data_IF_458175267334
#
_entry.id   IF_458175267334
#
_cell.length_a   1.000
_cell.length_b   1.000
_cell.length_c   1.000
_cell.angle_alpha   90.00
_cell.angle_beta   90.00
_cell.angle_gamma   90.00
#
_symmetry.space_group_name_H-M   'P 1'
#
loop_
_entity.id
_entity.type
_entity.pdbx_description
1 polymer ?
#
# COMPACT_ATOMS: atom_id res chain seq x y z
N UNK A 1 41.90 37.77 0.57
CA UNK A 1 40.26 37.76 0.12
C UNK A 1 39.94 35.74 0.12
N UNK A 2 39.52 35.08 0.78
CA UNK A 2 39.50 34.09 -0.02
C UNK A 2 37.41 33.55 0.32
N UNK A 3 37.24 33.44 -1.31
CA UNK A 3 35.90 33.04 -0.66
C UNK A 3 35.96 31.14 -0.73
N UNK A 4 35.29 31.41 0.12
CA UNK A 4 34.65 29.77 0.58
C UNK A 4 33.39 29.51 -0.43
N UNK A 5 33.50 29.10 -1.82
CA UNK A 5 32.22 28.47 -2.37
C UNK A 5 31.63 26.82 -1.38
N UNK A 6 30.71 27.11 -0.28
CA UNK A 6 30.44 26.76 0.34
C UNK A 6 29.15 25.45 -0.61
N UNK A 7 29.62 24.46 -1.62
CA UNK A 7 29.57 23.80 -2.26
C UNK A 7 28.89 22.63 -1.48
N UNK A 8 28.27 22.44 -0.03
CA UNK A 8 27.35 21.61 0.59
C UNK A 8 26.25 22.44 0.23
N UNK A 9 25.22 21.37 -1.02
CA UNK A 9 24.20 20.62 -0.67
C UNK A 9 23.50 20.22 0.47
N UNK A 10 22.81 20.54 1.42
CA UNK A 10 22.13 20.51 2.33
C UNK A 10 21.72 18.96 2.15
N UNK A 11 22.69 17.93 2.73
CA UNK A 11 21.70 16.67 2.55
C UNK A 11 19.96 16.74 2.42
N UNK A 12 19.85 15.84 1.19
CA UNK A 12 18.63 15.74 1.14
C UNK A 12 17.87 15.16 2.60
N UNK A 13 16.49 15.83 3.08
CA UNK A 13 16.34 15.28 4.65
C UNK A 13 16.42 13.72 4.98
N UNK A 14 16.10 13.24 4.13
CA UNK A 14 16.00 11.68 4.33
C UNK A 14 17.78 11.04 4.19
N UNK A 15 18.16 11.55 3.94
CA UNK A 15 19.61 10.69 4.08
C UNK A 15 20.27 10.56 5.14
N UNK A 16 20.08 11.53 6.03
CA UNK A 16 20.92 10.85 7.37
C UNK A 16 19.80 11.07 8.57
N UNK A 17 18.09 11.04 8.22
CA UNK A 17 16.86 11.25 8.96
C UNK A 17 16.94 9.72 9.42
N UNK A 18 16.79 9.76 11.17
CA UNK A 18 16.02 8.74 12.12
C UNK A 18 14.54 8.45 11.53
N UNK A 19 13.68 7.24 11.53
CA UNK A 19 12.40 7.08 11.43
C UNK A 19 11.89 6.24 12.37
N UNK A 20 10.46 6.77 12.91
CA UNK A 20 9.68 5.99 13.63
C UNK A 20 8.64 5.54 12.81
N UNK A 21 8.34 4.09 13.28
CA UNK A 21 7.61 3.38 12.69
C UNK A 21 6.26 3.20 13.20
N UNK A 22 5.13 3.79 13.15
CA UNK A 22 3.97 3.37 14.11
C UNK A 22 3.08 2.61 13.21
N UNK A 23 2.69 1.29 14.12
CA UNK A 23 1.35 0.55 13.49
C UNK A 23 0.41 1.10 14.74
N UNK A 24 -0.69 1.85 13.54
CA UNK A 24 -1.86 2.80 14.53
C UNK A 24 -2.82 1.61 15.19
N UNK A 25 -3.04 0.63 15.07
CA UNK A 25 -3.92 -0.18 15.39
C UNK A 25 -2.99 -1.00 17.12
N UNK A 26 -1.84 -1.02 17.30
CA UNK A 26 -1.71 -1.12 18.41
C UNK A 26 -0.88 0.24 18.85
N UNK A 27 -0.62 1.28 18.81
CA UNK A 27 0.17 2.45 19.23
C UNK A 27 -0.41 2.69 20.50
N UNK A 28 -1.55 3.53 20.18
CA UNK A 28 -2.49 4.32 21.14
C UNK A 28 -3.81 4.40 21.20
N UNK A 29 -4.80 4.06 21.69
CA UNK A 29 -6.20 4.04 21.60
C UNK A 29 -6.63 5.27 22.63
N UNK A 30 -7.29 6.14 21.83
CA UNK A 30 -7.84 7.47 22.61
C UNK A 30 -9.09 7.09 22.78
N UNK A 31 -10.39 6.28 22.55
CA UNK A 31 -11.56 6.51 22.56
C UNK A 31 -12.14 5.51 23.12
N UNK A 32 -10.92 4.21 23.67
CA UNK A 32 -11.50 3.07 24.45
C UNK A 32 -12.32 2.43 24.08
N UNK A 33 -12.10 1.81 22.72
CA UNK A 33 -12.73 0.59 21.73
C UNK A 33 -11.77 -0.32 21.80
N UNK A 34 -10.11 -0.12 22.55
CA UNK A 34 -9.36 -1.17 22.18
C UNK A 34 -8.55 -1.17 20.93
N UNK A 35 -8.31 -0.47 20.28
CA UNK A 35 -7.83 -0.90 19.29
C UNK A 35 -7.03 1.31 18.88
N UNK A 36 -5.90 1.23 18.57
CA UNK A 36 -5.15 2.59 18.60
C UNK A 36 -5.24 2.95 17.25
N UNK A 37 -6.16 4.33 17.53
CA UNK A 37 -6.55 5.63 16.19
C UNK A 37 -5.51 6.73 16.31
N UNK A 38 -6.05 7.97 15.16
CA UNK A 38 -4.98 8.34 14.80
C UNK A 38 -4.76 9.52 15.83
N UNK A 39 -6.48 10.03 16.80
CA UNK A 39 -5.98 10.92 17.68
C UNK A 39 -5.30 10.77 19.39
N UNK A 40 -4.86 9.40 19.14
CA UNK A 40 -4.10 8.86 20.11
C UNK A 40 -2.55 8.94 19.69
N UNK A 41 -2.48 8.71 17.97
CA UNK A 41 -0.84 8.76 17.99
C UNK A 41 -0.41 10.40 18.19
N UNK A 42 -1.72 11.94 18.12
CA UNK A 42 -1.31 12.91 17.66
C UNK A 42 -1.11 13.19 19.72
N UNK A 43 -2.40 12.65 20.19
CA UNK A 43 -1.51 12.64 21.81
C UNK A 43 -0.11 12.49 22.71
N UNK A 44 0.38 11.66 21.61
CA UNK A 44 1.68 10.78 21.70
C UNK A 44 2.91 12.14 21.47
N UNK A 45 2.21 13.12 20.41
CA UNK A 45 3.24 13.84 19.68
C UNK A 45 4.93 14.17 20.98
N UNK A 46 4.26 14.34 22.20
CA UNK A 46 5.58 14.83 23.50
C UNK A 46 6.24 13.31 23.65
N UNK A 47 5.67 12.14 23.72
CA UNK A 47 6.74 11.54 23.55
C UNK A 47 7.62 10.54 22.12
N UNK A 48 6.84 11.27 21.01
CA UNK A 48 7.85 10.89 19.92
C UNK A 48 8.79 12.55 19.61
N UNK A 49 8.22 13.15 19.60
CA UNK A 49 9.18 14.27 19.97
C UNK A 49 10.60 13.91 20.88
N UNK A 50 10.39 13.36 21.81
CA UNK A 50 11.33 13.61 22.73
C UNK A 50 12.28 12.05 22.22
N UNK A 51 11.76 11.10 21.52
CA UNK A 51 13.11 10.43 20.76
C UNK A 51 13.60 10.84 19.97
N UNK A 52 13.66 12.60 19.55
CA UNK A 52 14.39 13.37 18.88
C UNK A 52 14.40 12.71 17.15
N UNK A 53 13.44 12.27 16.80
CA UNK A 53 12.95 11.27 15.34
C UNK A 53 12.77 12.77 14.41
N UNK A 54 13.59 12.39 12.92
CA UNK A 54 12.93 13.36 12.03
C UNK A 54 11.50 12.99 11.11
N UNK A 55 11.54 11.93 11.31
CA UNK A 55 10.01 11.55 10.41
C UNK A 55 9.27 10.09 11.18
N UNK A 56 7.82 9.70 10.89
CA UNK A 56 7.10 8.70 10.90
C UNK A 56 6.74 8.17 10.15
N UNK A 57 6.47 7.45 10.54
CA UNK A 57 6.23 6.20 9.13
C UNK A 57 5.00 5.39 9.78
N UNK A 58 4.01 5.39 8.98
CA UNK A 58 2.66 5.12 9.59
C UNK A 58 2.17 3.62 8.45
N UNK A 59 2.57 2.46 8.91
CA UNK A 59 1.73 1.46 8.82
C UNK A 59 0.16 1.72 8.31
N UNK A 60 -0.11 0.94 6.93
CA UNK A 60 -1.72 0.88 6.72
C UNK A 60 -2.75 1.79 7.67
N UNK A 61 -3.63 2.37 7.19
CA UNK A 61 -4.54 3.06 8.07
C UNK A 61 -5.50 3.40 7.08
N UNK A 62 -5.46 3.30 5.87
CA UNK A 62 -6.33 3.42 4.30
C UNK A 62 -8.03 2.60 4.88
N UNK A 63 -8.96 2.78 4.36
CA UNK A 63 -9.84 1.71 4.39
C UNK A 63 -9.39 0.45 3.77
N UNK A 64 -10.11 -0.60 4.91
CA UNK A 64 -9.71 -1.84 4.45
C UNK A 64 -10.76 -3.18 5.17
N UNK A 65 -10.87 -4.14 4.14
CA UNK A 65 -11.77 -5.25 4.95
C UNK A 65 -10.73 -6.00 5.81
N UNK A 66 -9.90 -5.27 6.17
CA UNK A 66 -8.74 -5.71 7.22
C UNK A 66 -8.74 -7.61 6.98
N UNK A 67 -8.04 -8.15 5.91
CA UNK A 67 -7.86 -9.49 5.79
C UNK A 67 -6.55 -9.23 5.80
N UNK A 68 -5.36 -8.63 5.63
CA UNK A 68 -4.01 -8.45 5.78
C UNK A 68 -3.82 -7.12 6.86
N UNK A 69 -4.71 -6.92 7.56
CA UNK A 69 -4.53 -5.81 8.76
C UNK A 69 -4.35 -4.66 8.45
N UNK A 70 -5.02 -4.05 6.94
CA UNK A 70 -4.75 -2.59 6.26
C UNK A 70 -3.88 -2.90 5.31
N UNK A 71 -3.29 -3.54 4.29
CA UNK A 71 -2.53 -4.33 3.36
C UNK A 71 -3.58 -4.55 2.29
N UNK A 72 -4.74 -4.93 2.19
CA UNK A 72 -5.94 -5.17 1.48
C UNK A 72 -6.85 -3.66 1.49
N UNK A 73 -5.83 -2.35 0.54
CA UNK A 73 -6.76 -1.28 0.74
C UNK A 73 -8.02 -1.47 -0.05
N UNK A 74 -8.76 -1.03 0.19
CA UNK A 74 -10.18 -1.01 -0.27
C UNK A 74 -10.76 0.71 -1.12
N UNK A 75 -10.14 2.04 -0.66
CA UNK A 75 -9.92 2.53 -1.08
C UNK A 75 -9.04 3.74 -0.59
N UNK A 76 -7.87 3.96 -1.34
CA UNK A 76 -6.82 4.89 -1.12
C UNK A 76 -6.74 6.21 -0.21
N UNK A 77 -7.97 6.75 -0.79
CA UNK A 77 -8.44 8.28 -0.09
C UNK A 77 -9.33 8.27 0.95
N UNK A 78 -9.76 6.74 1.56
CA UNK A 78 -10.33 7.04 2.59
C UNK A 78 -9.48 6.61 3.93
N UNK A 79 -9.66 6.84 5.15
CA UNK A 79 -9.32 6.35 6.63
C UNK A 79 -10.14 5.13 7.02
N UNK A 80 -9.78 4.03 7.47
CA UNK A 80 -10.45 3.13 8.29
C UNK A 80 -11.37 3.68 9.31
N UNK A 81 -12.48 3.76 9.46
CA UNK A 81 -13.15 4.16 10.54
C UNK A 81 -12.87 4.31 12.02
N UNK A 82 -12.25 2.61 11.86
CA UNK A 82 -11.68 2.12 13.34
C UNK A 82 -10.15 3.35 13.80
N UNK A 83 -9.73 3.58 12.77
CA UNK A 83 -8.61 4.88 12.93
C UNK A 83 -8.82 6.46 13.06
N UNK A 84 -10.18 6.32 12.31
CA UNK A 84 -10.65 8.19 12.44
C UNK A 84 -10.94 8.43 11.43
N UNK A 85 -10.90 9.89 10.73
CA UNK A 85 -11.37 10.54 9.79
C UNK A 85 -10.10 10.76 8.51
N UNK A 86 -10.41 11.51 7.88
CA UNK A 86 -9.68 12.43 6.92
C UNK A 86 -9.03 13.52 7.92
N UNK A 87 -9.98 14.41 8.60
CA UNK A 87 -9.76 15.25 9.00
C UNK A 87 -8.83 15.01 10.27
N UNK A 88 -8.97 13.77 11.04
CA UNK A 88 -8.09 13.45 11.64
C UNK A 88 -6.56 12.90 11.04
N UNK A 89 -6.17 12.62 9.97
CA UNK A 89 -5.22 12.44 9.17
C UNK A 89 -4.58 14.36 9.05
N UNK A 90 -5.20 14.83 8.75
CA UNK A 90 -5.42 16.37 8.04
C UNK A 90 -4.39 17.02 9.29
N UNK A 91 -5.05 17.16 10.78
CA UNK A 91 -4.60 17.33 12.05
C UNK A 91 -3.31 16.76 12.57
N UNK A 92 -3.07 15.71 12.04
CA UNK A 92 -2.00 14.72 12.50
C UNK A 92 -0.40 15.70 11.58
N UNK A 93 -1.00 15.50 10.78
CA UNK A 93 -0.12 15.91 9.30
C UNK A 93 0.77 17.12 9.76
N UNK A 94 -0.22 18.58 10.48
CA UNK A 94 -0.33 19.44 10.57
C UNK A 94 0.51 19.80 12.24
N UNK A 95 0.46 18.99 13.24
CA UNK A 95 1.00 18.78 14.51
C UNK A 95 2.29 18.21 14.24
N UNK A 96 2.62 17.29 13.54
CA UNK A 96 4.10 16.57 13.31
C UNK A 96 4.74 17.57 12.71
N UNK A 97 4.24 18.44 11.54
CA UNK A 97 5.01 19.42 10.67
C UNK A 97 5.31 20.84 11.56
N UNK A 98 4.74 21.20 12.66
CA UNK A 98 4.38 21.82 13.77
C UNK A 98 5.57 21.75 14.65
N UNK A 99 6.16 20.53 14.90
CA UNK A 99 6.87 19.90 15.49
C UNK A 99 8.49 19.60 14.56
N UNK A 100 8.53 19.69 13.80
CA UNK A 100 9.26 19.66 12.51
C UNK A 100 9.97 18.21 12.37
N UNK A 101 8.45 17.22 12.26
CA UNK A 101 8.49 15.85 12.44
C UNK A 101 8.01 15.85 10.77
N UNK A 102 8.38 15.03 10.09
CA UNK A 102 7.97 14.59 8.65
C UNK A 102 7.46 13.43 8.80
N UNK A 103 5.97 13.11 7.38
CA UNK A 103 4.92 12.50 8.20
C UNK A 103 5.00 11.20 6.32
N UNK A 104 5.38 10.24 7.00
CA UNK A 104 5.18 9.13 5.85
C UNK A 104 4.70 8.12 6.00
N UNK A 105 3.76 7.98 4.80
CA UNK A 105 2.72 6.78 4.47
C UNK A 105 3.29 5.47 3.93
N UNK A 106 2.97 4.40 4.29
CA UNK A 106 2.75 2.77 3.74
C UNK A 106 1.72 3.06 2.60
N UNK A 107 2.25 2.49 1.42
CA UNK A 107 1.59 2.45 0.31
C UNK A 107 1.96 0.68 -0.64
N UNK A 108 0.69 0.32 -0.34
CA UNK A 108 0.50 -0.38 -0.86
C UNK A 108 -0.43 -0.72 -2.34
N UNK A 109 0.60 -0.59 -3.05
CA UNK A 109 0.13 -0.95 -4.83
C UNK A 109 0.64 -1.47 -5.69
N UNK A 110 1.56 -2.98 -4.85
CA UNK A 110 1.31 -4.13 -5.41
C UNK A 110 0.00 -4.65 -5.77
N UNK A 111 -0.82 -4.65 -5.24
CA UNK A 111 -2.52 -5.04 -5.20
C UNK A 111 -3.23 -4.03 -4.47
N UNK A 112 -4.58 -4.74 -4.60
CA UNK A 112 -5.37 -3.73 -4.04
C UNK A 112 -6.18 -4.71 -3.03
N UNK A 113 -7.89 -4.15 -1.97
CA UNK A 113 -8.77 -5.19 -1.79
C UNK A 113 -9.58 -5.93 -2.87
N UNK A 114 -9.91 -6.87 -2.87
CA UNK A 114 -11.10 -7.29 -3.72
C UNK A 114 -12.38 -6.41 -3.48
N UNK A 115 -12.46 -5.71 -2.85
CA UNK A 115 -13.73 -4.75 -2.14
C UNK A 115 -13.25 -3.56 -2.75
N UNK A 116 -12.34 -3.03 -3.34
CA UNK A 116 -11.93 -2.14 -3.95
C UNK A 116 -12.61 -1.64 -5.54
N UNK A 117 -12.95 -0.27 -5.70
CA UNK A 117 -13.52 0.00 -6.80
C UNK A 117 -13.40 -0.68 -8.09
N UNK A 118 -11.94 -1.05 -8.14
CA UNK A 118 -11.13 -1.31 -9.71
C UNK A 118 -11.45 -2.99 -9.68
N UNK A 119 -11.48 -3.23 -8.77
CA UNK A 119 -11.38 -4.63 -8.96
C UNK A 119 -13.37 -5.27 -8.94
N UNK A 120 -14.08 -4.61 -7.99
CA UNK A 120 -15.26 -4.79 -8.27
C UNK A 120 -15.99 -4.49 -9.82
N UNK A 121 -15.06 -3.59 -10.50
CA UNK A 121 -15.44 -3.57 -12.19
C UNK A 121 -15.20 -4.70 -12.65
N UNK A 122 -13.49 -4.72 -12.40
CA UNK A 122 -12.62 -5.43 -13.54
C UNK A 122 -13.03 -6.87 -13.33
N UNK A 123 -13.84 -7.58 -12.13
CA UNK A 123 -14.11 -8.77 -12.31
C UNK A 123 -15.96 -9.37 -13.06
N UNK A 124 -16.33 -8.10 -13.51
CA UNK A 124 -18.01 -8.03 -13.95
C UNK A 124 -17.55 -8.85 -15.74
N UNK A 125 -16.71 -8.08 -16.13
CA UNK A 125 -16.68 -8.40 -17.56
C UNK A 125 -15.90 -8.40 -18.16
N UNK A 126 -14.68 -8.91 -19.60
CA UNK A 126 -13.73 -8.80 -20.23
C UNK A 126 -13.33 -7.52 -21.10
N UNK A 127 -14.94 -7.06 -21.40
CA UNK A 127 -14.99 -5.83 -21.69
C UNK A 127 -15.01 -4.23 -21.23
N UNK A 128 -15.02 -4.57 -19.54
CA UNK A 128 -14.99 -3.42 -18.22
C UNK A 128 -13.78 -2.50 -18.77
N UNK A 129 -13.67 -1.39 -18.55
CA UNK A 129 -12.60 -0.03 -18.65
C UNK A 129 -11.39 -0.45 -17.50
N UNK A 130 -12.18 -1.44 -16.21
CA UNK A 130 -11.35 -1.48 -15.10
C UNK A 130 -10.75 -3.60 -15.60
N UNK A 131 -10.87 -3.96 -16.64
CA UNK A 131 -10.58 -5.22 -15.90
C UNK A 131 -9.13 -5.54 -16.72
N UNK A 132 -8.83 -4.98 -17.73
CA UNK A 132 -6.93 -5.15 -17.59
C UNK A 132 -6.44 -4.40 -16.39
N UNK A 133 -6.98 -3.61 -15.23
CA UNK A 133 -6.31 -3.29 -14.47
C UNK A 133 -5.40 -4.41 -13.31
N UNK A 134 -6.08 -5.52 -13.61
CA UNK A 134 -5.82 -6.72 -12.86
C UNK A 134 -5.26 -8.09 -13.77
N UNK A 135 -4.32 -8.85 -13.37
CA UNK A 135 -3.78 -9.70 -14.07
C UNK A 135 -4.75 -10.94 -14.16
N UNK A 136 -4.84 -10.92 -15.27
CA UNK A 136 -6.39 -12.39 -15.89
C UNK A 136 -5.68 -13.25 -16.80
N UNK A 137 -5.92 -14.95 -16.68
CA UNK A 137 -5.41 -15.78 -17.54
C UNK A 137 -6.83 -16.99 -17.97
N UNK A 138 -6.55 -17.19 -18.82
CA UNK A 138 -7.47 -18.43 -19.17
C UNK A 138 -6.87 -19.59 -18.26
N UNK A 139 -7.86 -20.46 -18.59
CA UNK A 139 -7.54 -21.99 -17.70
C UNK A 139 -6.81 -22.44 -19.03
N UNK A 140 -6.06 -23.13 -18.61
CA UNK A 140 -4.91 -24.36 -19.48
C UNK A 140 -5.46 -25.48 -19.15
N UNK A 141 -5.81 -26.33 -20.34
CA UNK A 141 -6.85 -27.98 -19.97
C UNK A 141 -7.55 -27.59 -18.92
N UNK A 142 -8.44 -26.77 -18.75
CA UNK A 142 -9.68 -26.68 -17.70
C UNK A 142 -8.96 -26.64 -16.66
N UNK A 143 -7.40 -26.65 -16.06
CA UNK A 143 -7.03 -26.11 -14.57
C UNK A 143 -6.38 -24.64 -14.40
N UNK A 144 -6.42 -24.19 -13.67
CA UNK A 144 -4.78 -22.95 -12.91
C UNK A 144 -3.72 -22.61 -14.52
N UNK A 145 -3.49 -21.42 -14.73
CA UNK A 145 -3.15 -21.12 -15.69
C UNK A 145 -1.45 -21.84 -15.63
N UNK A 146 -0.67 -21.82 -14.55
CA UNK A 146 0.75 -22.66 -13.97
C UNK A 146 0.95 -22.41 -12.48
N UNK A 147 1.63 -23.17 -12.10
CA UNK A 147 2.00 -23.93 -11.07
C UNK A 147 2.38 -22.39 -10.01
N UNK A 148 2.28 -21.16 -10.35
CA UNK A 148 2.71 -20.34 -9.25
C UNK A 148 1.58 -20.48 -7.70
N UNK A 149 2.63 -20.01 -6.94
CA UNK A 149 2.05 -20.25 -5.12
C UNK A 149 1.75 -18.99 -4.58
N UNK A 150 0.87 -18.99 -4.20
CA UNK A 150 0.97 -17.79 -3.00
C UNK A 150 1.76 -18.01 -2.10
N UNK A 151 1.77 -16.53 -1.42
CA UNK A 151 3.31 -16.42 -0.42
C UNK A 151 1.88 -16.85 0.88
N UNK A 152 0.80 -16.71 0.92
CA UNK A 152 0.21 -16.99 2.23
C UNK A 152 -0.30 -18.64 1.60
N UNK A 153 -0.13 -19.36 0.92
CA UNK A 153 -0.33 -20.28 0.66
C UNK A 153 -1.26 -21.11 -0.60
N UNK A 154 -1.44 -21.72 -0.98
CA UNK A 154 -2.03 -22.49 -1.97
C UNK A 154 -1.79 -21.59 -3.14
N UNK A 155 -2.60 -22.11 -4.48
CA UNK A 155 -2.30 -21.59 -5.59
C UNK A 155 -2.40 -19.80 -5.28
N UNK A 156 -1.98 -19.12 -6.49
CA UNK A 156 -1.94 -17.81 -6.49
C UNK A 156 -3.11 -17.10 -7.56
N UNK A 157 -3.57 -18.27 -8.29
CA UNK A 157 -4.68 -18.13 -8.92
C UNK A 157 -6.11 -18.87 -8.36
N UNK A 158 -7.23 -17.63 -8.64
CA UNK A 158 -8.45 -17.87 -8.12
C UNK A 158 -9.48 -17.76 -8.85
N UNK A 159 -10.79 -18.47 -9.44
CA UNK A 159 -11.06 -18.44 -10.50
C UNK A 159 -12.25 -17.18 -10.09
N UNK A 160 -13.02 -16.75 -11.28
CA UNK A 160 -14.13 -15.75 -11.79
C UNK A 160 -15.27 -16.26 -12.82
N UNK A 161 -15.99 -16.67 -12.08
CA UNK A 161 -17.08 -17.43 -13.25
C UNK A 161 -17.63 -16.51 -14.17
N UNK A 162 -17.51 -14.99 -13.76
CA UNK A 162 -17.95 -14.32 -15.04
C UNK A 162 -17.52 -13.72 -16.57
N UNK A 163 -16.07 -13.85 -16.19
CA UNK A 163 -15.60 -13.71 -17.25
C UNK A 163 -15.17 -14.83 -17.51
N UNK A 164 -14.71 -16.31 -16.93
CA UNK A 164 -14.42 -17.60 -17.16
C UNK A 164 -12.76 -17.53 -17.24
N UNK A 165 -12.38 -16.96 -16.49
CA UNK A 165 -10.48 -16.56 -15.95
C UNK A 165 -10.35 -16.45 -15.14
N UNK A 166 -8.84 -17.01 -14.55
CA UNK A 166 -8.16 -16.30 -13.29
C UNK A 166 -7.95 -15.23 -13.29
N UNK A 167 -7.85 -14.66 -12.01
CA UNK A 167 -7.03 -13.25 -11.50
C UNK A 167 -5.91 -14.22 -10.56
N UNK A 168 -4.68 -12.99 -11.02
CA UNK A 168 -3.29 -13.35 -9.84
C UNK A 168 -3.63 -13.18 -8.82
N UNK A 169 -3.42 -13.58 -7.93
CA UNK A 169 -3.33 -12.51 -6.27
C UNK A 169 -1.86 -13.63 -5.68
N UNK A 170 -0.71 -12.75 -5.22
CA UNK A 170 1.04 -12.78 -4.97
C UNK A 170 0.32 -13.31 -3.58
N UNK A 171 -0.58 -12.69 -2.41
CA UNK A 171 -1.11 -12.98 -1.06
C UNK A 171 -2.30 -13.82 -1.08
N UNK A 172 -3.09 -13.11 -0.14
CA UNK A 172 -4.66 -13.56 -0.29
C UNK A 172 -5.14 -13.42 -1.20
N UNK A 173 -6.37 -13.97 -1.47
CA UNK A 173 -7.26 -14.36 -2.57
C UNK A 173 -8.28 -12.70 -2.83
N UNK A 174 -8.27 -12.02 -1.75
CA UNK A 174 -9.01 -10.97 -1.11
C UNK A 174 -8.17 -9.93 -1.32
N UNK A 175 -6.26 -10.03 -2.22
CA UNK A 175 -5.60 -9.22 -2.66
C UNK A 175 -5.46 -9.48 -3.98
N UNK A 176 -6.43 -9.30 -5.40
CA UNK A 176 -5.93 -9.37 -6.72
C UNK A 176 -4.47 -8.26 -6.90
N UNK A 177 -3.85 -8.75 -7.30
CA UNK A 177 -2.36 -8.22 -8.25
C UNK A 177 -2.99 -7.58 -9.19
N UNK A 178 -2.16 -6.02 -9.31
CA UNK A 178 -2.35 -4.92 -10.20
C UNK A 178 -1.72 -5.22 -10.93
N UNK A 179 -1.81 -5.19 -12.65
CA UNK A 179 -1.19 -5.25 -13.95
C UNK A 179 -0.39 -4.02 -14.28
N UNK A 180 0.73 -4.01 -13.73
CA UNK A 180 1.91 -2.68 -13.50
C UNK A 180 2.26 -3.05 -15.07
N UNK A 181 1.81 -3.72 -16.11
CA UNK A 181 2.01 -3.56 -17.67
C UNK A 181 1.02 -2.36 -18.18
N UNK A 182 -0.01 -2.10 -17.66
CA UNK A 182 -1.14 -1.22 -17.86
C UNK A 182 -0.62 0.70 -17.58
N UNK A 183 -0.71 0.73 -18.86
CA UNK A 183 -0.16 2.63 -18.08
C UNK A 183 -1.46 3.23 -17.66
N UNK A 184 -2.50 3.01 -17.54
CA UNK A 184 -3.52 3.54 -16.85
C UNK A 184 -3.34 2.79 -15.26
N UNK A 185 -2.83 1.89 -14.87
CA UNK A 185 -2.54 1.69 -13.46
C UNK A 185 -1.63 2.54 -12.61
N UNK A 186 -0.23 2.60 -13.97
CA UNK A 186 0.82 3.45 -13.64
C UNK A 186 0.12 5.15 -13.38
N UNK A 187 -0.61 5.69 -14.16
CA UNK A 187 -1.48 6.69 -14.29
C UNK A 187 -2.32 7.01 -12.82
N UNK A 188 -2.93 5.73 -12.14
CA UNK A 188 -3.89 5.94 -11.21
C UNK A 188 -3.27 6.01 -10.33
N UNK A 189 -2.48 5.07 -9.85
CA UNK A 189 -0.95 5.15 -9.08
C UNK A 189 -0.95 6.42 -8.60
N UNK A 190 -0.05 7.48 -9.60
CA UNK A 190 0.61 8.67 -9.56
C UNK A 190 -0.38 9.64 -8.93
N UNK A 191 -1.91 9.75 -9.26
CA UNK A 191 -3.17 10.36 -9.02
C UNK A 191 -2.87 10.29 -7.42
N UNK A 192 -3.22 8.97 -7.22
CA UNK A 192 -3.17 8.80 -5.71
C UNK A 192 -1.73 9.37 -4.53
N UNK A 193 -0.92 8.89 -5.59
CA UNK A 193 0.56 9.66 -4.89
C UNK A 193 0.97 11.35 -4.92
N UNK A 194 0.31 11.97 -6.33
CA UNK A 194 0.06 13.14 -5.93
C UNK A 194 -1.21 14.01 -4.97
N UNK A 195 -2.36 13.57 -4.82
CA UNK A 195 -3.26 13.35 -3.67
C UNK A 195 -2.83 13.92 -2.80
N UNK A 196 -2.28 13.20 -1.95
CA UNK A 196 -1.46 12.43 -0.52
C UNK A 196 -0.39 14.02 0.08
N UNK A 197 0.47 13.82 -1.84
CA UNK A 197 1.51 14.86 -1.63
C UNK A 197 1.27 15.91 -1.37
N UNK A 198 0.08 16.55 -2.32
CA UNK A 198 -0.55 17.90 -2.06
C UNK A 198 -1.00 18.21 -0.73
N UNK A 199 -1.33 17.34 -0.30
CA UNK A 199 -1.83 17.20 1.52
C UNK A 199 -0.77 17.16 2.52
N UNK A 200 0.52 17.35 2.10
CA UNK A 200 1.90 17.22 3.19
C UNK A 200 2.59 16.11 3.72
N UNK A 201 1.71 14.96 2.76
CA UNK A 201 2.66 13.66 2.98
C UNK A 201 4.10 14.09 2.42
N UNK A 202 5.09 13.56 3.00
CA UNK A 202 6.77 13.83 3.39
C UNK A 202 7.17 12.70 2.14
N UNK A 203 6.44 11.85 1.99
CA UNK A 203 7.02 10.14 1.49
C UNK A 203 5.93 9.25 1.42
N UNK A 204 6.60 8.13 0.79
CA UNK A 204 5.88 6.92 1.02
C UNK A 204 7.31 5.31 1.11
N UNK A 205 6.40 4.72 1.97
CA UNK A 205 7.12 3.42 2.16
C UNK A 205 6.39 2.85 1.14
N UNK A 206 7.07 2.31 0.16
CA UNK A 206 6.19 1.42 -1.18
C UNK A 206 6.22 -0.39 -0.63
N UNK A 207 5.06 -0.54 0.22
CA UNK A 207 5.07 -2.15 -0.21
C UNK A 207 5.27 -2.96 -1.34
N UNK A 208 5.67 -4.22 -1.08
CA UNK A 208 6.14 -5.37 -1.84
C UNK A 208 6.59 -4.66 -3.67
N UNK A 209 7.29 -4.19 -3.15
CA UNK A 209 7.66 -2.83 -4.36
C UNK A 209 8.86 -4.16 -5.36
N UNK A 210 9.51 -4.97 -4.84
CA UNK A 210 10.22 -5.98 -5.14
C UNK A 210 9.04 -6.86 -6.71
N UNK A 211 7.61 -7.02 -5.96
CA UNK A 211 6.62 -7.78 -6.69
C UNK A 211 6.19 -7.20 -7.96
N UNK A 212 5.67 -5.85 -7.77
CA UNK A 212 5.25 -4.64 -8.99
C UNK A 212 5.35 -5.81 -10.70
N UNK A 213 6.34 -5.93 -11.23
CA UNK A 213 6.48 -6.51 -12.22
C UNK A 213 6.67 -8.38 -11.80
N UNK A 214 5.59 -8.92 -13.13
CA UNK A 214 5.55 -10.39 -12.80
C UNK A 214 6.62 -10.68 -14.57
N UNK A 215 6.35 -12.22 -14.06
CA UNK A 215 7.18 -12.44 -15.50
C UNK A 215 5.84 -12.83 -16.56
N UNK A 216 6.31 -12.57 -17.65
CA UNK A 216 5.12 -11.54 -18.84
C UNK A 216 4.92 -13.40 -19.48
N UNK A 217 5.61 -14.15 -19.26
CA UNK A 217 5.34 -15.17 -19.96
C UNK A 217 4.85 -16.10 -19.34
N UNK A 218 4.55 -15.96 -18.01
CA UNK A 218 3.53 -16.86 -17.27
C UNK A 218 4.01 -18.17 -17.50
N UNK A 219 4.88 -18.80 -17.41
CA UNK A 219 5.48 -19.88 -17.45
C UNK A 219 5.57 -20.81 -16.27
N UNK A 220 5.38 -22.10 -15.97
CA UNK A 220 5.28 -23.19 -14.71
C UNK A 220 7.05 -22.31 -13.84
N UNK A 221 6.87 -22.12 -12.78
CA UNK A 221 8.05 -22.21 -11.87
C UNK A 221 8.56 -23.71 -11.94
N UNK A 222 10.17 -23.39 -12.01
CA UNK A 222 11.06 -25.00 -11.58
C UNK A 222 10.55 -25.55 -10.42
N UNK A 223 10.09 -26.78 -10.34
CA UNK A 223 9.90 -27.70 -9.28
C UNK A 223 10.96 -27.74 -8.75
N UNK A 224 11.41 -27.67 -7.90
CA UNK A 224 12.48 -28.17 -6.85
C UNK A 224 12.27 -29.51 -6.26
N UNK A 225 13.19 -30.18 -7.11
CA UNK A 225 13.01 -31.67 -6.54
C UNK A 225 13.52 -31.74 -4.87
N UNK A 226 12.73 -31.76 -3.92
CA UNK A 226 13.14 -31.94 -3.16
C UNK A 226 13.97 -33.47 -2.87
N UNK A 227 15.35 -33.39 -2.19
CA UNK A 227 16.44 -34.17 -2.52
C UNK A 227 15.90 -34.71 -1.08
#
# INVERSE_FOLDING_TARGET
MSILISNQQNPTWWQNAVGYQIYPKSFFDSNHDGIGDIQGIISKMPYIKSLGVNFVWLSPFFASPNIDNGYDVSDYQAIDPQYGTLDDIFEMIDQFHQNNIRVVFDLVINHTSDQHHWFKEAKKSVDNPYHDFYIWRKPVNGSVPNNWVSLFGGSAWEYNPATKDYYYHLFAKQQPDLNWENPKVHQAVAKIIDWWAERGVDGFRLDAISHLKKNQRFKDSPTRKMR
#
